data_IF_866206904904
#
_entry.id   IF_866206904904
#
_cell.length_a   1.000
_cell.length_b   1.000
_cell.length_c   1.000
_cell.angle_alpha   90.00
_cell.angle_beta   90.00
_cell.angle_gamma   90.00
#
_symmetry.space_group_name_H-M   'P 1'
#
loop_
_entity.id
_entity.type
_entity.pdbx_description
1 polymer ?
#
# COMPACT_ATOMS: atom_id res chain seq x y z
N UNK A 1 -1.71 11.77 8.97
CA UNK A 1 -1.65 11.68 7.59
C UNK A 1 -1.12 9.74 7.71
N UNK A 2 -2.20 8.84 7.90
CA UNK A 2 -1.83 7.47 7.78
C UNK A 2 -0.89 7.03 6.36
N UNK A 3 0.87 6.79 6.69
CA UNK A 3 1.75 6.67 5.59
C UNK A 3 1.22 5.41 5.13
N UNK A 4 0.85 4.97 4.12
CA UNK A 4 0.70 3.99 3.30
C UNK A 4 1.81 3.01 3.37
N UNK A 5 2.49 2.30 3.81
CA UNK A 5 3.89 1.79 4.43
C UNK A 5 4.06 0.20 3.10
N UNK A 6 3.27 0.18 2.81
CA UNK A 6 3.49 -0.91 1.75
C UNK A 6 2.73 -0.49 0.36
N UNK A 7 3.07 -1.13 -0.91
CA UNK A 7 3.33 -1.05 -2.04
C UNK A 7 3.14 -2.55 -2.70
N UNK A 8 1.59 -2.42 -3.47
CA UNK A 8 1.35 -3.51 -4.05
C UNK A 8 2.13 -4.06 -5.58
N UNK A 9 3.14 -5.48 -5.29
CA UNK A 9 4.16 -5.29 -6.63
C UNK A 9 4.08 -6.28 -7.83
N UNK A 10 2.81 -6.80 -7.47
CA UNK A 10 2.08 -7.86 -8.19
C UNK A 10 1.41 -7.78 -9.23
N UNK A 11 1.79 -8.23 -10.67
CA UNK A 11 1.30 -7.65 -11.66
C UNK A 11 -0.16 -8.85 -12.02
N UNK A 12 -0.86 -8.88 -10.76
CA UNK A 12 -2.08 -9.98 -11.08
C UNK A 12 -3.13 -8.48 -10.46
N UNK A 13 -4.27 -8.62 -11.33
CA UNK A 13 -5.36 -7.32 -11.29
C UNK A 13 -4.87 -6.03 -11.73
N UNK A 14 -3.67 -5.81 -12.27
CA UNK A 14 -3.37 -4.70 -13.00
C UNK A 14 -3.07 -3.76 -11.84
N UNK A 15 -2.97 -3.57 -10.58
CA UNK A 15 -2.43 -2.78 -9.85
C UNK A 15 -0.92 -2.63 -9.13
N UNK A 16 0.15 -3.02 -10.32
CA UNK A 16 1.48 -2.81 -9.75
C UNK A 16 1.61 -1.27 -9.66
N UNK A 17 2.16 -0.98 -8.35
CA UNK A 17 2.80 0.20 -7.72
C UNK A 17 1.77 0.74 -7.08
N UNK A 18 0.76 0.11 -6.65
CA UNK A 18 -0.11 1.13 -5.60
C UNK A 18 0.33 1.21 -4.47
N UNK A 19 0.46 2.20 -3.50
CA UNK A 19 0.12 2.33 -1.91
C UNK A 19 -0.50 1.98 -1.38
N UNK A 20 -0.37 0.68 -0.93
CA UNK A 20 -1.63 0.36 0.17
C UNK A 20 -1.34 -0.17 1.81
N UNK A 21 -2.63 -0.18 2.89
CA UNK A 21 -2.17 -0.49 4.01
C UNK A 21 -2.52 -1.63 4.37
N UNK A 22 -2.11 -2.36 5.55
CA UNK A 22 -2.62 -3.60 5.96
C UNK A 22 -3.38 -3.42 6.78
N UNK A 23 -4.93 -3.91 6.80
CA UNK A 23 -6.19 -3.90 7.55
C UNK A 23 -6.03 -5.00 8.53
N UNK A 24 -6.00 -5.44 7.94
CA UNK A 24 -6.28 -7.02 8.48
C UNK A 24 -5.19 -8.24 8.41
N UNK A 25 -4.80 -9.23 9.25
CA UNK A 25 -3.75 -10.25 9.20
C UNK A 25 -4.26 -11.80 9.18
N UNK A 26 -4.38 -12.56 8.05
CA UNK A 26 -5.17 -13.26 8.52
C UNK A 26 -3.74 -14.73 9.38
N UNK A 27 -4.10 -15.79 9.16
CA UNK A 27 -3.73 -16.95 10.26
C UNK A 27 -2.52 -17.37 9.41
N UNK A 28 -2.32 -17.05 7.77
CA UNK A 28 -1.23 -17.69 7.03
C UNK A 28 -0.69 -16.31 6.49
N UNK A 29 0.03 -16.61 5.38
CA UNK A 29 0.73 -15.43 4.26
C UNK A 29 -0.20 -14.62 4.25
N UNK A 30 -1.72 -14.35 4.54
CA UNK A 30 -2.99 -13.77 3.47
C UNK A 30 -3.24 -12.27 4.45
N UNK A 31 -3.19 -11.13 3.86
CA UNK A 31 -3.90 -10.40 4.99
C UNK A 31 -4.74 -8.96 4.08
N UNK A 32 -5.64 -8.61 4.40
CA UNK A 32 -6.32 -7.74 3.68
C UNK A 32 -5.48 -6.20 4.01
N UNK A 33 -5.38 -5.49 2.28
CA UNK A 33 -5.47 -4.63 2.66
C UNK A 33 -6.25 -3.27 2.07
N UNK A 34 -5.94 -2.10 2.09
CA UNK A 34 -6.95 -1.09 1.68
C UNK A 34 -5.80 -0.37 1.04
N UNK A 35 -6.42 0.25 -0.25
CA UNK A 35 -5.54 1.41 -1.17
C UNK A 35 -6.41 2.54 -0.71
N UNK A 36 -5.51 3.63 -1.38
CA UNK A 36 -5.77 4.92 -0.80
C UNK A 36 -7.08 5.31 -1.80
N UNK A 37 -7.52 4.50 -2.77
CA UNK A 37 -8.98 4.63 -3.28
C UNK A 37 -10.28 4.19 -2.30
N UNK A 38 -10.12 3.68 -1.57
CA UNK A 38 -10.91 3.39 -0.72
C UNK A 38 -11.08 1.75 -0.53
N UNK A 39 -10.56 0.90 -2.03
CA UNK A 39 -10.74 -0.24 -2.17
C UNK A 39 -9.82 -1.35 -1.44
N UNK A 40 -10.59 -2.45 -1.15
CA UNK A 40 -10.26 -3.70 0.14
C UNK A 40 -9.90 -4.72 -0.78
N UNK A 41 -9.12 -5.40 -0.27
CA UNK A 41 -8.87 -6.66 -0.96
C UNK A 41 -7.34 -7.61 -0.31
N UNK A 42 -8.35 -9.05 0.45
CA UNK A 42 -7.08 -9.84 0.39
C UNK A 42 -6.34 -10.28 -0.25
N UNK A 43 -4.89 -10.21 -0.17
CA UNK A 43 -3.93 -10.70 -0.81
C UNK A 43 -2.70 -11.40 0.29
N UNK A 44 -1.80 -11.96 -0.54
CA UNK A 44 -0.41 -12.48 -0.05
C UNK A 44 -0.03 -11.34 0.54
N UNK A 45 1.04 -10.98 1.65
CA UNK A 45 2.00 -10.52 2.26
C UNK A 45 3.03 -10.52 1.49
N UNK A 46 3.24 -11.47 0.34
CA UNK A 46 4.79 -11.41 0.00
C UNK A 46 4.17 -10.23 -1.55
N UNK A 47 3.10 -10.44 -1.81
CA UNK A 47 2.50 -9.47 -2.96
C UNK A 47 2.97 -7.81 -2.38
N UNK A 48 3.13 -7.62 -1.19
CA UNK A 48 3.33 -6.49 -0.46
C UNK A 48 5.15 -6.13 -0.19
N UNK A 49 5.40 -4.78 -0.81
CA UNK A 49 7.08 -4.47 -0.76
C UNK A 49 6.55 -3.34 0.37
N UNK A 50 7.39 -3.62 1.82
CA UNK A 50 7.74 -2.39 2.44
C UNK A 50 8.40 -0.87 1.67
N UNK A 51 7.75 0.28 1.13
CA UNK A 51 8.00 1.48 1.28
C UNK A 51 9.07 1.72 2.79
N UNK A 52 10.37 2.13 2.49
CA UNK A 52 11.26 2.90 3.49
C UNK A 52 10.34 3.99 3.29
N UNK A 53 10.12 4.26 4.66
CA UNK A 53 9.57 5.44 5.36
C UNK A 53 10.67 6.80 5.64
N UNK A 54 11.03 7.18 4.45
CA UNK A 54 12.36 7.72 4.09
C UNK A 54 12.02 8.39 2.35
N UNK A 55 11.47 8.30 1.84
CA UNK A 55 10.33 9.33 1.12
C UNK A 55 9.99 10.29 1.53
N UNK A 56 10.70 11.31 2.30
CA UNK A 56 9.83 12.53 2.74
C UNK A 56 9.29 13.24 1.57
N UNK A 57 8.03 12.72 1.13
CA UNK A 57 7.28 13.95 0.01
C UNK A 57 6.86 15.13 0.90
N UNK A 58 7.71 15.35 1.04
CA UNK A 58 7.03 17.56 1.61
C UNK A 58 6.14 17.52 0.54
N UNK A 59 4.48 17.56 1.15
CA UNK A 59 3.83 18.61 0.13
C UNK A 59 4.73 20.30 -0.34
N UNK A 60 5.52 20.00 -1.12
CA UNK A 60 5.78 21.21 -2.13
C UNK A 60 4.70 21.52 -2.38
N UNK A 61 4.29 22.93 -1.64
CA UNK A 61 4.06 24.02 -1.96
C UNK A 61 2.89 23.95 -3.21
N UNK A 62 1.43 24.55 -2.46
CA UNK A 62 0.81 24.79 -3.81
C UNK A 62 1.27 26.40 -4.20
N UNK A 63 1.81 26.90 -5.21
CA UNK A 63 1.85 27.98 -5.99
C UNK A 63 0.95 28.75 -5.79
N UNK A 64 0.92 29.99 -5.99
CA UNK A 64 0.15 30.87 -6.41
C UNK A 64 -0.93 31.43 -5.52
#
# INVERSE_FOLDING_TARGET
MTALPYVYRWNRQGRKGQHCEVIARGTMNSCCVRFGDGYTMVTSRNALAKVKEGTNVSPATHPA
#
